data_IF_479282530658
#
_entry.id   IF_479282530658
#
_cell.length_a   1.000
_cell.length_b   1.000
_cell.length_c   1.000
_cell.angle_alpha   90.00
_cell.angle_beta   90.00
_cell.angle_gamma   90.00
#
_symmetry.space_group_name_H-M   'P 1'
#
loop_
_entity.id
_entity.type
_entity.pdbx_description
1 polymer ?
#
# COMPACT_ATOMS: atom_id res chain seq x y z
N UNK A 1 -8.93 -12.41 -30.73
CA UNK A 1 -8.81 -13.28 -29.19
C UNK A 1 -8.98 -12.69 -28.13
N UNK A 2 -9.40 -13.29 -27.44
CA UNK A 2 -10.41 -12.16 -25.83
C UNK A 2 -9.56 -13.28 -24.75
N UNK A 3 -9.60 -12.62 -24.13
CA UNK A 3 -9.02 -12.89 -21.99
C UNK A 3 -9.98 -12.71 -21.41
N UNK A 4 -10.18 -13.79 -19.96
CA UNK A 4 -10.68 -12.55 -18.96
C UNK A 4 -9.62 -13.47 -17.51
N UNK A 5 -9.06 -12.55 -16.72
CA UNK A 5 -8.47 -13.21 -15.68
C UNK A 5 -9.32 -13.13 -14.53
N UNK A 6 -10.19 -13.95 -14.36
CA UNK A 6 -11.21 -14.20 -13.23
C UNK A 6 -10.44 -13.78 -11.82
N UNK A 7 -9.35 -14.39 -11.89
CA UNK A 7 -8.34 -14.58 -10.61
C UNK A 7 -6.96 -14.79 -10.58
N UNK A 8 -6.29 -13.92 -10.27
CA UNK A 8 -4.56 -14.32 -10.21
C UNK A 8 -4.55 -14.19 -8.34
N UNK A 9 -3.57 -15.30 -7.61
CA UNK A 9 -3.52 -15.20 -6.62
C UNK A 9 -2.41 -16.24 -6.29
N UNK A 10 -1.47 -15.99 -5.85
CA UNK A 10 -0.42 -16.68 -4.64
C UNK A 10 -0.34 -17.18 -3.31
N UNK A 11 -0.49 -17.93 -3.07
CA UNK A 11 -0.57 -18.51 -1.70
C UNK A 11 -2.12 -18.41 -1.30
N UNK A 12 -2.16 -18.05 0.39
CA UNK A 12 -3.69 -18.40 0.79
C UNK A 12 -3.81 -16.57 0.85
N UNK A 13 -5.26 -16.53 1.09
CA UNK A 13 -6.20 -15.29 0.76
C UNK A 13 -6.02 -14.47 2.19
N UNK A 14 -5.68 -13.50 2.26
CA UNK A 14 -6.20 -12.76 3.56
C UNK A 14 -6.66 -11.66 2.96
N UNK A 15 -7.37 -11.09 4.20
CA UNK A 15 -8.16 -9.77 3.88
C UNK A 15 -8.44 -8.94 3.23
N UNK A 16 -8.75 -8.12 2.44
CA UNK A 16 -8.52 -7.18 1.26
C UNK A 16 -7.04 -6.97 0.33
N UNK A 17 -6.74 -8.34 0.27
CA UNK A 17 -5.45 -8.32 -0.52
C UNK A 17 -5.59 -7.88 -1.93
N UNK A 18 -4.70 -6.45 -2.33
CA UNK A 18 -4.67 -5.99 -3.70
C UNK A 18 -4.87 -6.95 -4.94
N UNK A 19 -5.49 -7.07 -5.53
CA UNK A 19 -4.82 -8.22 -6.68
C UNK A 19 -5.08 -7.35 -8.42
N UNK A 20 -4.20 -6.85 -9.23
CA UNK A 20 -4.47 -6.09 -10.03
C UNK A 20 -4.58 -7.21 -10.89
N UNK A 21 -5.09 -8.11 -11.14
CA UNK A 21 -5.29 -8.97 -12.34
C UNK A 21 -6.82 -9.42 -12.32
N UNK A 22 -7.64 -9.04 -10.88
CA UNK A 22 -8.54 -10.00 -10.59
C UNK A 22 -9.73 -9.15 -11.54
N UNK A 23 -10.24 -9.86 -12.60
CA UNK A 23 -11.45 -9.48 -13.22
C UNK A 23 -10.94 -8.40 -14.40
N UNK A 24 -9.81 -8.78 -14.83
CA UNK A 24 -9.16 -8.29 -15.84
C UNK A 24 -9.18 -8.82 -17.40
N UNK A 25 -9.74 -7.88 -18.43
CA UNK A 25 -10.05 -8.58 -19.46
C UNK A 25 -9.42 -7.54 -20.51
N UNK A 26 -8.95 -8.35 -21.72
CA UNK A 26 -8.09 -7.83 -23.19
C UNK A 26 -9.03 -8.73 -24.48
N UNK A 27 -8.51 -7.93 -25.43
CA UNK A 27 -8.51 -8.17 -26.41
C UNK A 27 -7.88 -7.86 -27.51
N UNK A 28 -7.83 -8.43 -28.65
CA UNK A 28 -7.21 -8.37 -29.97
C UNK A 28 -7.39 -6.84 -30.64
N UNK A 29 -8.55 -6.60 -29.80
CA UNK A 29 -9.50 -5.40 -30.68
C UNK A 29 -8.72 -4.00 -30.08
N UNK A 30 -8.54 -4.34 -29.12
CA UNK A 30 -7.48 -3.13 -28.85
C UNK A 30 -6.08 -2.79 -29.40
N UNK A 31 -5.65 -4.00 -29.74
CA UNK A 31 -4.41 -3.72 -30.57
C UNK A 31 -4.26 -3.48 -31.86
N UNK A 32 -5.56 -2.90 -32.25
CA UNK A 32 -6.09 -2.35 -33.74
C UNK A 32 -5.22 -1.36 -34.36
N UNK A 33 -4.26 -1.30 -35.47
CA UNK A 33 -3.76 -0.14 -35.77
C UNK A 33 -4.50 0.12 -37.24
N UNK A 34 -4.50 1.18 -37.87
CA UNK A 34 -5.59 1.90 -38.69
C UNK A 34 -6.90 1.56 -38.91
N UNK A 35 -7.54 0.66 -37.75
CA UNK A 35 -8.53 0.03 -38.08
C UNK A 35 -8.61 -1.45 -38.23
N UNK A 36 -7.53 -1.99 -38.43
CA UNK A 36 -6.92 -3.38 -38.95
C UNK A 36 -6.94 -4.20 -37.75
N UNK A 37 -7.54 -5.39 -37.30
CA UNK A 37 -7.42 -6.08 -36.29
C UNK A 37 -6.50 -7.14 -36.35
N UNK A 38 -5.30 -7.28 -35.53
CA UNK A 38 -4.38 -8.23 -35.99
C UNK A 38 -5.06 -9.44 -35.50
N UNK A 39 -4.84 -10.40 -36.77
CA UNK A 39 -5.23 -12.08 -36.38
C UNK A 39 -4.76 -12.98 -35.55
N UNK A 40 -3.24 -12.62 -35.08
CA UNK A 40 -3.44 -13.36 -33.86
C UNK A 40 -2.17 -12.12 -33.46
N UNK A 41 -2.46 -12.30 -31.79
CA UNK A 41 -1.88 -11.75 -30.80
C UNK A 41 -1.01 -12.55 -29.38
N UNK A 42 -0.33 -11.61 -29.07
CA UNK A 42 0.17 -12.65 -27.39
C UNK A 42 0.13 -11.41 -26.35
N UNK A 43 0.01 -12.05 -25.55
CA UNK A 43 -0.23 -11.37 -24.12
C UNK A 43 0.60 -11.86 -23.21
N UNK A 44 1.32 -11.14 -22.72
CA UNK A 44 2.58 -11.41 -21.48
C UNK A 44 1.80 -10.62 -20.39
N UNK A 45 2.11 -11.42 -19.36
CA UNK A 45 2.34 -10.55 -17.54
C UNK A 45 3.64 -10.95 -16.65
N UNK A 46 4.12 -10.15 -16.50
CA UNK A 46 5.08 -10.55 -15.85
C UNK A 46 4.96 -10.31 -14.50
N UNK A 47 4.48 -11.21 -13.32
CA UNK A 47 4.32 -11.01 -11.83
C UNK A 47 5.20 -10.90 -11.41
N UNK A 48 5.80 -10.09 -10.53
CA UNK A 48 6.63 -10.11 -9.53
C UNK A 48 6.22 -10.26 -8.33
N UNK A 49 6.59 -11.43 -7.67
CA UNK A 49 6.00 -12.06 -6.18
C UNK A 49 6.91 -11.44 -5.34
N UNK A 50 6.10 -10.91 -4.26
CA UNK A 50 6.94 -10.59 -2.89
C UNK A 50 6.28 -11.34 -1.52
N UNK A 51 6.99 -12.39 -1.15
CA UNK A 51 6.71 -13.28 0.48
C UNK A 51 6.37 -12.42 1.47
N UNK A 52 5.21 -12.24 1.97
CA UNK A 52 4.74 -11.11 2.81
C UNK A 52 4.73 -12.23 4.12
N UNK A 53 4.96 -11.71 5.25
CA UNK A 53 4.93 -12.17 6.94
C UNK A 53 4.05 -11.07 7.31
N UNK A 54 2.51 -12.28 7.66
CA UNK A 54 1.75 -11.16 8.33
C UNK A 54 1.62 -11.62 9.85
N UNK A 55 1.55 -10.79 10.73
CA UNK A 55 1.93 -10.87 12.29
C UNK A 55 0.93 -9.94 12.78
N UNK A 56 -0.61 -10.38 13.59
CA UNK A 56 -1.14 -9.53 13.63
C UNK A 56 -1.69 -10.30 15.52
N UNK A 57 -0.83 -9.12 16.45
CA UNK A 57 -0.97 -9.66 17.94
C UNK A 57 -2.02 -10.08 18.30
N UNK A 58 -3.17 -9.48 17.96
CA UNK A 58 -4.73 -9.91 18.29
C UNK A 58 -5.24 -11.24 17.86
N UNK A 59 -4.72 -11.71 16.50
CA UNK A 59 -5.50 -13.21 15.79
C UNK A 59 -4.89 -13.89 15.64
N UNK A 60 -3.27 -14.40 16.63
CA UNK A 60 -2.75 -15.48 16.96
C UNK A 60 -1.45 -15.66 15.88
N UNK A 61 -1.25 -17.00 15.72
CA UNK A 61 0.01 -17.34 14.87
C UNK A 61 0.19 -16.44 13.34
N UNK A 62 1.70 -16.08 13.47
CA UNK A 62 1.85 -15.32 12.45
C UNK A 62 1.63 -16.93 11.27
N UNK A 63 1.03 -16.16 9.74
CA UNK A 63 0.89 -16.73 8.74
C UNK A 63 2.14 -16.19 7.54
N UNK A 64 2.05 -16.64 6.55
CA UNK A 64 2.71 -16.42 5.24
C UNK A 64 1.77 -16.07 3.98
N UNK A 65 1.85 -15.15 3.37
CA UNK A 65 1.18 -14.80 2.34
C UNK A 65 1.89 -14.54 0.93
N UNK A 66 1.35 -13.99 0.05
CA UNK A 66 2.30 -13.34 -0.84
C UNK A 66 1.73 -12.04 -1.51
N UNK A 67 2.02 -11.11 -2.04
CA UNK A 67 1.98 -9.97 -2.03
C UNK A 67 1.99 -9.78 -4.07
N UNK A 68 1.97 -9.72 -4.71
CA UNK A 68 2.48 -9.45 -6.23
C UNK A 68 2.13 -8.07 -7.15
N UNK A 69 3.11 -7.54 -8.09
CA UNK A 69 2.56 -6.67 -8.80
C UNK A 69 2.80 -7.57 -10.71
N UNK A 70 1.93 -6.57 -11.15
CA UNK A 70 1.82 -7.28 -12.72
C UNK A 70 2.30 -6.11 -13.75
N UNK A 71 3.22 -6.10 -14.34
CA UNK A 71 3.67 -5.59 -15.82
C UNK A 71 3.19 -6.31 -17.37
N UNK A 72 2.41 -5.49 -17.90
CA UNK A 72 1.72 -6.21 -19.36
C UNK A 72 2.31 -5.81 -20.39
N UNK A 73 3.08 -6.77 -20.82
CA UNK A 73 3.08 -6.21 -22.72
C UNK A 73 2.29 -6.86 -23.30
N UNK A 74 2.29 -6.82 -24.95
CA UNK A 74 1.15 -7.28 -25.94
C UNK A 74 1.68 -7.21 -26.97
N UNK A 75 1.78 -8.19 -27.93
CA UNK A 75 2.29 -7.84 -28.89
C UNK A 75 1.30 -8.12 -30.11
N UNK A 76 0.72 -7.31 -31.31
CA UNK A 76 -0.13 -7.89 -32.02
C UNK A 76 1.18 -8.91 -32.96
N UNK A 77 0.46 -9.84 -33.46
CA UNK A 77 1.52 -10.69 -34.49
C UNK A 77 0.84 -9.98 -36.05
N UNK A 78 1.90 -9.07 -36.62
CA UNK A 78 0.92 -9.20 -37.80
C UNK A 78 1.68 -9.92 -38.92
N UNK A 79 0.86 -10.20 -39.82
CA UNK A 79 1.07 -10.73 -41.13
C UNK A 79 2.44 -10.44 -42.03
N UNK A 80 3.51 -10.65 -41.40
CA UNK A 80 4.72 -9.91 -42.34
C UNK A 80 5.10 -12.02 -42.46
N UNK A 81 4.38 -12.39 -43.49
CA UNK A 81 5.01 -13.45 -43.75
C UNK A 81 6.45 -12.79 -44.46
N UNK A 82 7.11 -13.32 -43.93
CA UNK A 82 8.55 -13.71 -45.03
C UNK A 82 7.95 -14.74 -46.09
N UNK A 83 7.78 -14.46 -47.14
CA UNK A 83 7.93 -15.00 -48.20
C UNK A 83 8.46 -16.41 -48.41
N UNK A 84 9.60 -16.78 -47.55
CA UNK A 84 10.59 -17.45 -47.55
C UNK A 84 9.75 -18.81 -45.98
N UNK A 85 9.24 -18.36 -45.08
CA UNK A 85 8.57 -19.34 -44.41
C UNK A 85 7.42 -20.27 -44.72
N UNK A 86 6.94 -19.90 -46.06
CA UNK A 86 5.72 -20.26 -46.42
C UNK A 86 5.81 -21.45 -47.29
N UNK A 87 7.58 -21.78 -47.58
CA UNK A 87 8.06 -22.54 -48.79
C UNK A 87 8.53 -23.98 -47.50
N UNK A 88 9.16 -23.75 -46.62
CA UNK A 88 9.21 -24.89 -45.42
C UNK A 88 7.99 -25.31 -45.13
N UNK A 89 8.05 -26.93 -44.77
CA UNK A 89 6.91 -27.44 -44.05
C UNK A 89 6.78 -27.72 -42.54
N UNK A 90 7.27 -26.57 -42.28
CA UNK A 90 6.89 -25.96 -40.87
C UNK A 90 6.28 -24.99 -40.77
N UNK A 91 4.65 -25.13 -40.70
CA UNK A 91 3.96 -23.77 -40.72
C UNK A 91 3.96 -23.04 -39.36
N UNK A 92 4.34 -21.92 -39.54
CA UNK A 92 4.52 -21.03 -38.70
C UNK A 92 3.65 -21.24 -37.29
N UNK A 93 3.37 -21.53 -36.34
CA UNK A 93 2.58 -22.18 -34.94
C UNK A 93 1.74 -20.47 -34.97
N UNK A 94 0.90 -20.23 -35.49
CA UNK A 94 0.28 -18.82 -35.44
C UNK A 94 -0.46 -19.13 -33.58
N UNK A 95 0.23 -19.26 -33.01
CA UNK A 95 -0.43 -19.48 -31.23
C UNK A 95 -0.53 -18.36 -30.64
N UNK A 96 -1.92 -17.80 -30.88
CA UNK A 96 -2.19 -16.72 -29.97
C UNK A 96 -1.73 -17.37 -28.81
N UNK A 97 -1.52 -16.31 -27.58
CA UNK A 97 -1.19 -17.19 -26.50
C UNK A 97 -1.30 -15.61 -25.28
N UNK A 98 -1.65 -16.50 -24.35
CA UNK A 98 -1.68 -15.92 -22.72
C UNK A 98 -0.45 -16.42 -22.47
N UNK A 99 0.19 -15.69 -21.67
CA UNK A 99 1.61 -16.31 -20.90
C UNK A 99 2.06 -15.39 -19.62
N UNK A 100 1.76 -16.02 -18.80
CA UNK A 100 2.29 -15.36 -17.73
C UNK A 100 3.72 -15.79 -16.85
N UNK A 101 4.55 -15.30 -16.81
CA UNK A 101 5.70 -15.38 -16.28
C UNK A 101 5.96 -14.80 -14.76
N UNK A 102 5.98 -15.53 -13.91
CA UNK A 102 6.32 -14.89 -12.48
C UNK A 102 7.81 -14.88 -11.77
N UNK A 103 8.08 -14.54 -10.99
CA UNK A 103 9.28 -14.33 -10.64
C UNK A 103 9.17 -13.91 -9.16
N UNK A 104 10.37 -15.08 -8.43
CA UNK A 104 9.91 -14.68 -6.72
C UNK A 104 10.83 -13.23 -6.17
N UNK A 105 10.43 -12.41 -5.78
CA UNK A 105 11.15 -11.31 -5.31
C UNK A 105 12.26 -11.72 -3.74
N UNK A 106 13.47 -11.55 -3.97
CA UNK A 106 14.21 -12.33 -2.92
C UNK A 106 14.12 -11.24 -1.60
N UNK A 107 13.12 -10.05 -1.46
CA UNK A 107 12.96 -9.72 -0.54
C UNK A 107 11.70 -9.59 -0.09
N UNK A 108 11.37 -10.38 1.53
CA UNK A 108 10.41 -10.52 1.60
C UNK A 108 10.20 -9.32 3.02
N UNK A 109 8.13 -9.44 2.56
CA UNK A 109 8.05 -8.26 3.50
C UNK A 109 7.29 -8.55 4.99
N UNK A 110 7.77 -8.13 6.12
CA UNK A 110 7.12 -8.45 7.86
C UNK A 110 5.92 -7.20 7.94
N UNK A 111 4.71 -7.64 7.89
CA UNK A 111 3.55 -6.97 8.33
C UNK A 111 3.40 -7.33 9.66
N UNK A 112 3.62 -6.00 10.58
CA UNK A 112 3.16 -6.44 11.84
C UNK A 112 2.22 -4.95 12.56
N UNK A 113 1.17 -5.90 13.01
CA UNK A 113 0.08 -4.91 13.35
C UNK A 113 0.40 -4.41 14.34
N UNK A 114 0.47 -2.84 14.77
CA UNK A 114 1.04 -2.24 16.26
C UNK A 114 -0.27 -1.32 17.07
N UNK A 115 -0.88 -1.97 17.93
CA UNK A 115 -1.57 -0.96 18.24
C UNK A 115 -0.82 -0.05 19.48
N UNK A 116 -1.36 1.35 19.27
CA UNK A 116 -0.53 2.09 19.93
C UNK A 116 -1.01 1.79 21.62
N UNK A 117 -0.03 1.79 22.92
CA UNK A 117 -0.51 1.08 23.70
C UNK A 117 -1.40 2.62 25.05
N UNK A 118 -2.29 2.20 25.45
CA UNK A 118 -3.24 3.38 26.06
C UNK A 118 -2.61 3.87 26.77
N UNK A 119 -1.29 3.16 27.87
CA UNK A 119 -0.59 3.72 28.38
C UNK A 119 0.46 4.93 27.78
N UNK A 120 0.51 5.48 26.58
CA UNK A 120 0.70 6.64 26.54
C UNK A 120 -0.44 7.88 25.89
N UNK A 121 -1.45 7.04 26.12
CA UNK A 121 -2.20 8.38 26.04
C UNK A 121 -2.57 9.14 28.04
N UNK A 122 -2.28 7.74 28.74
CA UNK A 122 -2.52 8.61 30.20
C UNK A 122 -1.46 9.50 30.56
N UNK A 123 -0.03 9.15 29.88
CA UNK A 123 1.15 9.86 30.67
C UNK A 123 0.79 11.25 29.98
N UNK A 124 0.34 11.24 28.13
CA UNK A 124 0.07 12.45 27.91
C UNK A 124 -0.90 13.20 28.87
N UNK A 125 -2.06 13.18 29.57
CA UNK A 125 -3.18 13.19 29.69
C UNK A 125 -2.69 13.47 31.32
N UNK A 126 -1.76 12.77 31.99
CA UNK A 126 -0.97 13.17 33.52
C UNK A 126 -0.14 14.71 33.00
N UNK A 127 0.79 14.46 31.85
CA UNK A 127 1.52 15.68 31.60
C UNK A 127 0.62 17.25 31.57
N UNK A 128 -0.60 16.76 30.94
CA UNK A 128 -1.89 18.64 30.62
C UNK A 128 -2.11 18.40 32.17
N UNK A 129 -2.52 17.73 33.42
CA UNK A 129 -3.10 17.83 34.37
C UNK A 129 -2.22 18.37 34.98
N UNK A 130 -0.79 17.59 35.37
CA UNK A 130 0.42 18.44 36.00
C UNK A 130 0.74 19.58 36.33
N UNK A 131 0.28 19.97 34.67
CA UNK A 131 0.80 21.38 34.00
C UNK A 131 0.19 22.88 34.58
N UNK A 132 -1.33 22.14 34.56
CA UNK A 132 -2.04 23.25 34.38
C UNK A 132 -2.59 23.38 36.47
N UNK A 133 -1.84 22.15 36.79
CA UNK A 133 -2.18 22.43 38.48
C UNK A 133 -0.55 22.93 38.89
N UNK A 134 0.19 23.00 38.40
CA UNK A 134 1.60 23.63 38.56
C UNK A 134 1.44 25.08 38.02
N UNK A 135 0.88 25.54 36.83
CA UNK A 135 0.67 26.69 36.69
C UNK A 135 -0.43 27.80 37.48
N UNK A 136 -1.51 26.84 37.89
CA UNK A 136 -2.67 27.72 38.70
C UNK A 136 -1.53 27.80 40.31
N UNK A 137 -1.10 27.18 40.57
CA UNK A 137 -0.24 27.36 41.81
C UNK A 137 0.66 28.50 41.91
N UNK A 138 1.34 28.47 40.37
CA UNK A 138 1.97 29.80 40.57
C UNK A 138 1.53 31.26 40.18
N UNK A 139 0.58 31.24 39.68
CA UNK A 139 0.14 32.28 39.73
C UNK A 139 -1.14 32.54 40.62
N UNK A 140 -1.46 31.31 41.29
CA UNK A 140 -2.43 32.40 42.77
C UNK A 140 -1.45 32.65 43.70
N UNK A 141 -0.04 31.97 43.66
CA UNK A 141 0.98 32.41 45.01
C UNK A 141 1.40 33.74 44.40
N UNK A 142 1.70 34.10 42.79
CA UNK A 142 2.03 35.48 42.44
C UNK A 142 0.79 36.82 42.86
N UNK A 143 -0.30 36.31 42.70
CA UNK A 143 -1.41 37.20 42.92
C UNK A 143 -1.75 37.63 44.11
N UNK A 144 -1.63 36.50 45.38
CA UNK A 144 -1.22 36.53 46.84
C UNK A 144 -0.52 37.86 47.17
N UNK A 145 0.95 37.29 46.79
CA UNK A 145 1.66 37.60 47.03
C UNK A 145 2.01 39.30 46.97
N UNK A 146 1.90 39.68 45.63
CA UNK A 146 1.50 40.92 45.12
C UNK A 146 0.86 41.65 45.77
N UNK A 147 -0.76 41.05 45.71
CA UNK A 147 -1.61 41.74 46.62
C UNK A 147 -1.41 42.38 48.04
N UNK A 148 -0.85 41.08 48.73
CA UNK A 148 -0.28 41.68 50.22
C UNK A 148 1.24 42.09 50.19
N UNK A 149 1.88 42.38 49.47
CA UNK A 149 2.99 43.04 49.15
C UNK A 149 2.95 44.59 48.96
N UNK A 150 1.59 45.16 48.04
CA UNK A 150 1.28 46.21 48.02
C UNK A 150 0.03 46.88 48.67
N UNK A 151 -0.65 45.85 49.49
CA UNK A 151 -1.06 46.49 50.23
C UNK A 151 -0.67 46.88 52.15
N UNK A 152 0.83 45.93 52.34
CA UNK A 152 1.84 46.50 53.27
C UNK A 152 2.05 47.80 52.87
N UNK A 153 2.32 47.51 51.79
CA UNK A 153 3.47 49.21 51.25
C UNK A 153 2.25 50.39 51.24
N UNK A 154 1.00 49.97 51.05
CA UNK A 154 -0.14 50.97 51.49
C UNK A 154 -0.31 51.43 52.64
N UNK A 155 -0.16 50.58 53.72
CA UNK A 155 -0.55 50.79 55.12
C UNK A 155 1.06 50.97 55.85
N UNK A 156 2.25 51.20 55.47
CA UNK A 156 3.38 51.84 55.63
C UNK A 156 3.46 53.19 55.25
N UNK A 157 2.04 54.08 55.06
CA UNK A 157 2.53 55.12 54.56
C UNK A 157 3.23 56.19 53.16
N UNK A 158 4.07 55.10 52.75
CA UNK A 158 4.88 55.42 51.73
C UNK A 158 4.24 55.89 49.92
N UNK A 159 3.07 56.27 50.14
CA UNK A 159 2.56 57.22 48.92
C UNK A 159 2.03 58.57 49.37
N UNK A 160 2.80 59.31 50.08
CA UNK A 160 3.05 60.70 50.61
C UNK A 160 4.27 61.25 50.17
#
# INVERSE_FOLDING_TARGET
>A
MSHTIHTLRFGKSFGESYKPLDGYARSTAELADNNVVPSNAMFTYYAKVVPTLYSDPSHGEPFMTNQFSVTEHQKAMGSNIDPEALRSDKKPLYNSAVILFYELSPIMVHSILHWQPFLHFVTQLCAILGGIFTVAGIVDRLIYGTVQHVQRKVELGKFN
#
